data_IF_703171636919
#
_entry.id   IF_703171636919
#
_cell.length_a   1.000
_cell.length_b   1.000
_cell.length_c   1.000
_cell.angle_alpha   90.00
_cell.angle_beta   90.00
_cell.angle_gamma   90.00
#
_symmetry.space_group_name_H-M   'P 1'
#
loop_
_entity.id
_entity.type
_entity.pdbx_description
1 polymer ?
#
# COMPACT_ATOMS: atom_id res chain seq x y z
N UNK A 1 4.10 36.86 15.21
CA UNK A 1 4.54 35.99 15.83
C UNK A 1 3.86 35.12 14.70
N UNK A 2 4.99 34.20 14.18
CA UNK A 2 4.76 33.29 12.92
C UNK A 2 3.83 32.27 13.57
N UNK A 3 2.67 32.21 13.45
CA UNK A 3 1.42 31.03 14.05
C UNK A 3 2.34 29.74 13.79
N UNK A 4 3.09 29.35 14.72
CA UNK A 4 3.75 27.66 14.44
C UNK A 4 2.22 27.25 14.51
N UNK A 5 1.77 25.84 13.61
CA UNK A 5 0.78 25.24 13.91
C UNK A 5 0.48 24.16 14.83
N UNK A 6 1.08 24.15 15.90
CA UNK A 6 1.24 23.35 17.10
C UNK A 6 1.08 23.92 18.27
N UNK A 7 -0.19 23.28 18.88
CA UNK A 7 -0.49 23.52 20.48
C UNK A 7 -0.38 22.77 21.01
N UNK A 8 0.41 22.89 22.31
CA UNK A 8 0.65 21.54 23.24
C UNK A 8 -0.89 21.90 23.94
N UNK A 9 -1.18 20.92 24.13
CA UNK A 9 -2.16 20.42 25.43
C UNK A 9 -1.71 19.82 26.31
N UNK A 10 -2.36 21.26 27.71
CA UNK A 10 -1.54 20.58 28.78
C UNK A 10 -1.31 18.92 29.74
N UNK A 11 -2.29 17.98 28.91
CA UNK A 11 -2.53 16.91 29.01
C UNK A 11 -1.46 15.77 27.93
N UNK A 12 -0.25 16.62 27.98
CA UNK A 12 0.66 16.12 26.67
C UNK A 12 1.59 14.99 26.98
N UNK A 13 1.06 13.68 26.72
CA UNK A 13 1.44 12.49 26.91
C UNK A 13 2.74 11.95 26.16
N UNK A 14 3.51 12.61 25.91
CA UNK A 14 4.71 12.82 24.97
C UNK A 14 4.29 12.12 23.31
N UNK A 15 3.17 11.61 22.99
CA UNK A 15 3.02 11.57 22.02
C UNK A 15 2.24 12.58 21.00
N UNK A 16 3.26 12.93 19.87
CA UNK A 16 3.18 13.37 18.77
C UNK A 16 1.94 13.14 17.91
N UNK A 17 0.64 13.13 18.35
CA UNK A 17 -0.05 12.53 17.19
C UNK A 17 -1.09 13.77 16.53
N UNK A 18 -1.68 13.36 15.59
CA UNK A 18 -1.92 14.76 14.64
C UNK A 18 -3.26 15.16 15.12
N UNK A 19 -3.62 14.78 16.35
CA UNK A 19 -4.70 15.43 17.44
C UNK A 19 -3.79 17.37 17.77
N UNK A 20 -2.38 17.16 17.92
CA UNK A 20 -1.48 18.67 18.34
C UNK A 20 -1.43 19.81 17.42
N UNK A 21 -2.25 19.18 15.84
CA UNK A 21 -1.71 20.09 14.47
C UNK A 21 -3.09 21.06 14.82
N UNK A 22 -2.62 21.98 14.96
CA UNK A 22 -4.17 23.40 14.54
C UNK A 22 -4.91 23.37 13.14
N UNK A 23 -3.92 22.76 12.26
CA UNK A 23 -4.53 22.74 11.23
C UNK A 23 -5.35 21.32 10.77
N UNK A 24 -6.92 21.32 11.03
CA UNK A 24 -7.58 20.04 10.73
C UNK A 24 -7.78 19.91 9.04
N UNK A 25 -7.78 20.84 8.32
CA UNK A 25 -7.89 20.63 7.06
C UNK A 25 -6.66 19.90 6.72
N UNK A 26 -5.09 20.00 6.72
CA UNK A 26 -4.39 19.41 5.93
C UNK A 26 -4.34 17.67 6.45
N UNK A 27 -5.04 17.62 7.36
CA UNK A 27 -5.56 15.62 7.60
C UNK A 27 -6.73 15.43 6.41
N UNK A 28 -7.20 16.21 5.75
CA UNK A 28 -7.73 15.57 4.22
C UNK A 28 -7.36 15.10 3.35
N UNK A 29 -6.27 15.72 3.19
CA UNK A 29 -4.96 15.37 1.92
C UNK A 29 -4.93 13.73 1.85
N UNK A 30 -4.29 13.36 3.00
CA UNK A 30 -3.86 11.88 3.05
C UNK A 30 -5.06 11.01 2.78
N UNK A 31 -6.45 10.99 3.11
CA UNK A 31 -7.68 10.31 2.91
C UNK A 31 -7.65 10.11 1.47
N UNK A 32 -7.69 11.20 0.51
CA UNK A 32 -7.72 11.49 -1.12
C UNK A 32 -7.32 10.81 -0.90
N UNK A 33 -5.09 11.42 -1.15
CA UNK A 33 -4.22 10.56 -1.75
C UNK A 33 -4.52 9.09 -1.78
N UNK A 34 -4.99 8.14 -0.47
CA UNK A 34 -5.35 6.91 -0.15
C UNK A 34 -6.26 6.37 -1.05
N UNK A 35 -7.04 6.84 -1.53
CA UNK A 35 -8.84 5.99 -1.84
C UNK A 35 -8.36 6.55 -3.67
N UNK A 36 -7.42 7.52 -4.14
CA UNK A 36 -6.99 7.91 -5.08
C UNK A 36 -6.03 6.58 -5.49
N UNK A 37 -5.06 6.09 -4.70
CA UNK A 37 -3.89 5.00 -4.95
C UNK A 37 -4.67 4.00 -5.12
N UNK A 38 -5.54 3.34 -3.95
CA UNK A 38 -6.45 2.50 -3.86
C UNK A 38 -6.97 1.98 -5.48
N UNK A 39 -7.73 3.01 -5.90
CA UNK A 39 -9.01 2.96 -6.90
C UNK A 39 -7.74 2.64 -8.26
N UNK A 40 -6.36 3.49 -8.31
CA UNK A 40 -5.57 3.12 -9.03
C UNK A 40 -5.15 1.69 -8.85
N UNK A 41 -4.62 1.29 -7.47
CA UNK A 41 -3.98 0.12 -7.58
C UNK A 41 -4.82 -1.32 -7.95
N UNK A 42 -6.19 -1.23 -7.35
CA UNK A 42 -7.33 -2.04 -6.94
C UNK A 42 -7.92 -2.34 -8.64
N UNK A 43 -8.42 -1.10 -9.00
CA UNK A 43 -8.94 -0.87 -10.61
C UNK A 43 -7.54 -1.77 -11.29
N UNK A 44 -6.25 -0.83 -11.37
CA UNK A 44 -5.18 -1.70 -12.28
C UNK A 44 -4.99 -3.40 -12.53
N UNK A 45 -5.30 -3.88 -10.73
CA UNK A 45 -5.03 -5.60 -11.05
C UNK A 45 -6.48 -6.33 -10.94
N UNK A 46 -7.25 -5.87 -11.15
CA UNK A 46 -8.81 -6.16 -11.26
C UNK A 46 -8.75 -5.81 -12.95
N UNK A 47 -8.18 -4.91 -13.75
CA UNK A 47 -7.78 -4.75 -15.38
C UNK A 47 -6.68 -5.30 -15.86
N UNK A 48 -6.10 -5.73 -15.43
CA UNK A 48 -4.92 -6.52 -15.63
C UNK A 48 -5.54 -7.81 -15.75
N UNK A 49 -6.04 -8.67 -14.57
CA UNK A 49 -6.56 -10.03 -14.30
C UNK A 49 -7.71 -9.98 -15.73
N UNK A 50 -8.97 -9.42 -15.78
CA UNK A 50 -9.80 -9.37 -16.75
C UNK A 50 -8.85 -9.41 -17.70
N UNK A 51 -8.03 -8.99 -18.16
CA UNK A 51 -7.19 -8.98 -19.55
C UNK A 51 -6.42 -9.80 -19.59
N UNK A 52 -5.66 -10.57 -18.43
CA UNK A 52 -5.09 -11.59 -19.24
C UNK A 52 -5.91 -12.68 -19.23
N UNK A 53 -7.03 -13.06 -18.28
CA UNK A 53 -7.87 -13.88 -18.43
C UNK A 53 -8.60 -13.87 -20.00
N UNK A 54 -8.59 -12.90 -20.82
CA UNK A 54 -9.09 -13.10 -22.04
C UNK A 54 -8.16 -13.49 -23.44
N UNK A 55 -6.63 -13.60 -22.63
CA UNK A 55 -5.20 -13.74 -23.79
C UNK A 55 -4.92 -15.60 -23.49
N UNK A 56 -5.74 -15.73 -22.50
CA UNK A 56 -4.79 -17.42 -22.38
C UNK A 56 -3.52 -17.18 -21.38
N UNK A 57 -2.99 -16.31 -21.12
CA UNK A 57 -1.41 -16.05 -20.86
C UNK A 57 -1.61 -16.95 -18.78
N UNK A 58 -0.63 -18.00 -19.07
CA UNK A 58 -0.83 -18.45 -17.43
C UNK A 58 -0.23 -17.69 -16.27
N UNK A 59 -1.41 -17.35 -15.65
CA UNK A 59 -1.11 -17.03 -14.16
C UNK A 59 -0.07 -16.71 -13.37
N UNK A 60 1.14 -16.98 -13.57
CA UNK A 60 2.21 -16.96 -12.97
C UNK A 60 2.29 -15.19 -12.56
N UNK A 61 2.66 -14.47 -13.65
CA UNK A 61 2.76 -12.95 -13.60
C UNK A 61 1.66 -12.14 -13.54
N UNK A 62 0.00 -13.15 -13.26
CA UNK A 62 -1.04 -12.38 -12.66
C UNK A 62 -1.25 -12.90 -11.26
N UNK A 63 -0.79 -13.70 -10.56
CA UNK A 63 -0.93 -14.04 -9.40
C UNK A 63 0.19 -12.66 -8.38
N UNK A 64 1.31 -12.78 -9.04
CA UNK A 64 2.34 -11.83 -8.48
C UNK A 64 2.24 -10.84 -8.51
N UNK A 65 1.19 -10.21 -9.72
CA UNK A 65 0.69 -8.75 -9.60
C UNK A 65 0.20 -8.35 -8.54
N UNK A 66 -1.03 -9.21 -8.72
CA UNK A 66 -1.65 -9.03 -7.33
C UNK A 66 -1.25 -8.98 -5.89
N UNK A 67 -0.56 -10.02 -5.91
CA UNK A 67 0.53 -10.06 -4.81
C UNK A 67 0.91 -8.47 -4.24
N UNK A 68 1.65 -7.95 -5.60
CA UNK A 68 1.98 -6.62 -4.93
C UNK A 68 0.94 -5.72 -4.82
N UNK A 69 0.20 -5.46 -5.62
CA UNK A 69 -0.99 -4.61 -5.74
C UNK A 69 -1.64 -4.74 -4.13
N UNK A 70 -2.11 -6.28 -3.62
CA UNK A 70 -2.56 -6.23 -1.98
C UNK A 70 -1.14 -5.68 -1.32
N UNK A 71 0.10 -6.18 -1.29
CA UNK A 71 1.09 -5.59 -0.29
C UNK A 71 1.13 -4.00 -0.29
N UNK A 72 0.96 -3.37 -1.48
CA UNK A 72 0.99 -2.15 -1.96
C UNK A 72 -0.01 -1.33 -1.40
N UNK A 73 -1.35 -1.80 -0.88
CA UNK A 73 -2.08 -1.39 -0.11
C UNK A 73 -1.97 -1.50 1.22
N UNK A 74 -1.78 -2.53 1.71
CA UNK A 74 -1.34 -2.50 3.10
C UNK A 74 -1.17 -1.39 3.95
N UNK A 75 0.06 -0.66 3.90
CA UNK A 75 0.28 0.91 4.00
C UNK A 75 -0.81 1.81 3.71
N UNK A 76 -1.43 2.18 2.84
CA UNK A 76 -2.63 2.48 3.25
C UNK A 76 -3.80 2.67 4.23
N UNK A 77 -3.93 1.21 4.41
CA UNK A 77 -4.97 0.55 5.47
C UNK A 77 -3.99 1.24 6.64
N UNK A 78 -2.93 0.58 6.89
CA UNK A 78 -2.10 0.91 7.91
C UNK A 78 -2.49 2.40 8.48
N UNK A 79 -2.19 3.00 7.02
CA UNK A 79 -1.86 4.40 7.52
C UNK A 79 -3.46 5.39 7.99
N UNK A 80 -4.97 4.90 7.52
CA UNK A 80 -5.82 5.17 7.93
C UNK A 80 -6.02 4.92 9.56
N UNK A 81 -5.37 3.62 10.15
CA UNK A 81 -5.86 3.43 11.35
C UNK A 81 -4.50 4.47 12.44
N UNK A 82 -3.42 4.50 11.58
CA UNK A 82 -2.62 5.40 12.85
C UNK A 82 -3.21 6.99 12.96
N UNK A 83 -4.61 7.57 11.92
CA UNK A 83 -5.11 8.43 11.97
C UNK A 83 -6.09 8.16 13.39
N UNK A 84 -6.73 6.35 13.17
CA UNK A 84 -7.80 6.41 14.45
C UNK A 84 -7.07 6.11 15.93
N UNK A 85 -5.63 6.78 16.03
CA UNK A 85 -4.91 6.29 17.16
C UNK A 85 -4.24 5.43 17.05
N UNK A 86 -4.04 3.94 16.38
CA UNK A 86 -3.85 3.02 16.46
C UNK A 86 -2.03 2.99 15.38
N UNK A 87 -1.09 3.25 16.14
CA UNK A 87 0.04 3.62 15.36
C UNK A 87 0.88 2.06 14.64
N UNK A 88 0.45 1.06 15.87
CA UNK A 88 1.37 -0.05 15.66
C UNK A 88 0.60 -0.44 14.82
N UNK A 89 -0.59 -0.76 14.18
CA UNK A 89 -1.02 -1.03 13.07
C UNK A 89 -0.43 -1.06 11.41
N UNK A 90 0.04 0.83 11.53
CA UNK A 90 0.60 0.65 10.10
C UNK A 90 2.10 -0.13 10.14
N UNK A 91 2.98 -0.17 11.53
CA UNK A 91 4.45 -0.61 10.95
C UNK A 91 3.93 -2.37 11.12
N UNK A 92 2.85 -2.78 11.48
CA UNK A 92 2.40 -4.43 10.94
C UNK A 92 1.86 -4.75 9.78
N UNK A 93 0.88 -3.41 9.35
CA UNK A 93 0.59 -3.52 7.77
C UNK A 93 1.71 -3.43 6.96
N UNK A 94 2.67 -2.39 7.12
CA UNK A 94 4.14 -2.24 5.84
C UNK A 94 5.03 -3.39 6.00
N UNK A 95 4.82 -3.98 7.04
CA UNK A 95 5.75 -5.32 7.10
C UNK A 95 4.59 -6.63 6.44
N UNK A 96 3.82 -6.73 6.81
CA UNK A 96 3.10 -7.73 5.78
C UNK A 96 3.11 -7.39 4.16
N UNK A 97 2.84 -5.78 4.29
CA UNK A 97 2.98 -5.15 2.64
C UNK A 97 4.04 -5.62 1.89
N UNK A 98 5.33 -5.32 2.46
CA UNK A 98 6.89 -5.53 2.30
C UNK A 98 7.19 -6.97 2.08
N UNK A 99 6.22 -8.20 2.70
CA UNK A 99 6.94 -9.29 2.27
C UNK A 99 5.18 -9.85 1.39
N UNK A 100 4.33 -9.30 0.76
CA UNK A 100 3.67 -9.70 -0.30
C UNK A 100 4.32 -9.00 -1.59
N UNK A 101 4.63 -7.77 -1.62
CA UNK A 101 5.37 -7.75 -2.27
C UNK A 101 6.76 -7.86 -2.74
N UNK A 102 7.86 -8.41 -1.99
CA UNK A 102 8.32 -10.06 -2.16
C UNK A 102 7.82 -11.12 -3.00
N UNK A 103 7.05 -11.51 -2.40
CA UNK A 103 6.71 -12.81 -2.68
C UNK A 103 5.79 -12.67 -4.26
N UNK A 104 5.56 -11.87 -4.31
CA UNK A 104 4.61 -11.68 -5.50
C UNK A 104 5.80 -11.28 -6.65
N UNK A 105 6.67 -10.04 -6.43
CA UNK A 105 8.20 -10.16 -7.48
C UNK A 105 8.61 -11.20 -7.55
N UNK A 106 8.65 -12.79 -6.46
CA UNK A 106 9.52 -13.64 -6.36
C UNK A 106 8.85 -14.28 -7.49
N UNK A 107 7.26 -14.90 -7.50
CA UNK A 107 6.70 -15.78 -8.22
C UNK A 107 7.23 -14.69 -9.90
N UNK A 108 6.69 -13.83 -9.92
CA UNK A 108 7.52 -13.22 -11.18
C UNK A 108 8.76 -13.86 -12.00
N UNK A 109 9.38 -13.77 -10.98
CA UNK A 109 11.45 -13.52 -11.41
C UNK A 109 11.53 -15.59 -11.67
N UNK A 110 10.93 -16.39 -10.95
CA UNK A 110 10.78 -17.42 -11.10
C UNK A 110 10.08 -18.51 -12.75
N UNK A 111 8.88 -17.81 -12.62
CA UNK A 111 8.56 -17.89 -13.90
C UNK A 111 8.89 -17.01 -14.99
N UNK A 112 9.84 -16.44 -15.03
CA UNK A 112 10.56 -15.67 -15.98
C UNK A 112 11.49 -16.78 -16.41
N UNK A 113 12.19 -17.19 -15.27
CA UNK A 113 13.30 -18.02 -15.40
C UNK A 113 13.35 -19.30 -16.17
N UNK A 114 11.79 -20.33 -15.82
CA UNK A 114 11.29 -21.28 -16.54
C UNK A 114 11.43 -21.07 -17.84
N UNK A 115 9.97 -20.05 -17.98
CA UNK A 115 10.11 -19.76 -19.56
C UNK A 115 11.38 -19.53 -20.68
N UNK A 116 12.42 -18.71 -20.23
CA UNK A 116 13.76 -18.38 -20.69
C UNK A 116 13.99 -20.02 -21.16
N UNK A 117 13.89 -21.02 -19.86
CA UNK A 117 14.99 -21.88 -20.22
C UNK A 117 14.75 -23.43 -20.94
N UNK A 118 13.56 -23.20 -21.02
CA UNK A 118 12.87 -23.58 -22.43
C UNK A 118 12.75 -23.20 -23.64
N UNK A 119 12.85 -21.97 -23.84
CA UNK A 119 13.23 -21.39 -25.37
C UNK A 119 14.70 -21.49 -26.01
N UNK A 120 15.96 -22.30 -24.77
CA UNK A 120 16.85 -22.18 -25.07
C UNK A 120 17.45 -23.67 -25.53
N UNK A 121 16.91 -24.49 -25.19
CA UNK A 121 16.78 -26.12 -25.33
C UNK A 121 16.27 -26.66 -26.97
#
# INVERSE_FOLDING_TARGET
MISTPVELPTSFNNKLTGSVFAWKWVRYFSPLINIYAFLFLVGGAIYSAYKYYKQGIKEAPFKGNIFIAIGGLLPGIGGSFTRAGYVEVLYVTEFIGLVAIYYGYKIIKENKVFINTDHSS
#
